data_IF_795765226571
#
_entry.id   IF_795765226571
#
_cell.length_a   1.000
_cell.length_b   1.000
_cell.length_c   1.000
_cell.angle_alpha   90.00
_cell.angle_beta   90.00
_cell.angle_gamma   90.00
#
_symmetry.space_group_name_H-M   'P 1'
#
loop_
_entity.id
_entity.type
_entity.pdbx_description
1 polymer ?
#
# COMPACT_ATOMS: atom_id res chain seq x y z
N UNK A 1 26.80 29.84 9.10
CA UNK A 1 27.50 30.13 7.67
C UNK A 1 28.22 29.10 6.94
N UNK A 2 28.37 29.07 5.60
CA UNK A 2 29.08 27.51 4.78
C UNK A 2 30.81 27.48 4.98
N UNK A 3 31.07 26.33 4.36
CA UNK A 3 32.35 25.61 4.62
C UNK A 3 33.74 25.83 4.49
N UNK A 4 34.94 25.04 5.46
CA UNK A 4 36.04 24.58 4.84
C UNK A 4 36.67 23.74 4.73
N UNK A 5 37.19 23.41 3.54
CA UNK A 5 37.65 22.31 2.84
C UNK A 5 38.95 21.86 3.43
N UNK A 6 39.39 20.20 3.28
CA UNK A 6 40.11 19.44 2.78
C UNK A 6 42.08 19.83 3.67
N UNK A 7 42.15 18.55 4.65
CA UNK A 7 43.45 18.45 4.57
C UNK A 7 43.27 16.60 4.72
N UNK A 8 44.04 15.81 3.80
CA UNK A 8 44.15 14.81 3.75
C UNK A 8 45.99 14.36 5.63
N UNK A 9 45.48 13.66 6.16
CA UNK A 9 46.83 12.58 6.45
C UNK A 9 46.64 12.59 8.11
N UNK A 10 46.74 11.52 8.39
CA UNK A 10 47.23 11.19 9.99
C UNK A 10 46.33 9.98 11.23
N UNK A 11 46.80 9.22 11.36
CA UNK A 11 46.13 8.36 12.50
C UNK A 11 45.52 8.81 13.60
N UNK A 12 44.84 8.16 14.35
CA UNK A 12 44.31 7.69 15.85
C UNK A 12 45.57 8.21 16.71
N UNK A 13 44.92 9.11 17.29
CA UNK A 13 45.15 8.95 18.84
C UNK A 13 44.57 10.32 19.68
N UNK A 14 43.03 10.45 20.59
CA UNK A 14 42.90 10.74 22.08
C UNK A 14 43.41 12.25 22.02
N UNK A 15 42.36 13.02 21.43
CA UNK A 15 41.87 14.79 22.79
C UNK A 15 40.91 14.64 23.21
N UNK A 16 40.83 13.68 24.33
CA UNK A 16 39.67 14.01 25.44
C UNK A 16 40.50 15.25 26.63
N UNK A 17 39.38 16.36 26.58
CA UNK A 17 39.44 17.89 27.71
C UNK A 17 39.80 19.12 26.53
N UNK A 18 39.31 19.43 26.53
CA UNK A 18 38.55 21.01 27.42
C UNK A 18 37.36 21.54 26.71
N UNK A 19 36.34 22.07 27.13
CA UNK A 19 35.39 22.73 27.22
C UNK A 19 34.45 21.68 28.32
N UNK A 20 35.07 22.37 29.78
CA UNK A 20 33.80 22.83 30.71
C UNK A 20 34.02 24.24 31.36
N UNK A 21 33.23 24.71 30.46
CA UNK A 21 32.52 26.09 30.97
C UNK A 21 30.86 25.89 31.58
N UNK A 22 30.71 25.75 32.54
CA UNK A 22 29.27 26.44 33.74
C UNK A 22 27.91 26.04 33.41
N UNK A 23 27.80 25.06 32.85
CA UNK A 23 26.52 24.65 33.11
C UNK A 23 26.22 23.08 32.64
N UNK A 24 26.30 22.61 34.26
CA UNK A 24 26.25 21.21 34.48
C UNK A 24 24.74 20.19 33.99
N UNK A 25 25.18 20.09 32.82
CA UNK A 25 23.95 18.70 32.51
C UNK A 25 25.21 17.34 32.36
N UNK A 26 25.19 16.85 33.02
CA UNK A 26 25.51 14.89 33.08
C UNK A 26 24.80 14.63 32.51
N UNK A 27 24.88 14.36 31.20
CA UNK A 27 24.26 13.03 30.24
C UNK A 27 24.84 11.52 31.38
N UNK A 28 24.39 11.30 32.04
CA UNK A 28 24.74 9.82 32.22
C UNK A 28 24.34 8.41 31.38
N UNK A 29 25.14 7.89 31.08
CA UNK A 29 25.03 6.80 29.93
C UNK A 29 24.28 5.60 30.54
N UNK A 30 22.88 5.62 30.57
CA UNK A 30 21.69 4.80 30.78
C UNK A 30 21.76 3.53 29.38
N UNK A 31 21.90 2.52 30.11
CA UNK A 31 21.90 1.16 29.19
C UNK A 31 20.64 1.07 28.39
N UNK A 32 20.89 0.78 27.00
CA UNK A 32 19.52 1.10 26.42
C UNK A 32 18.55 -0.37 27.06
N UNK A 33 17.13 0.11 27.03
CA UNK A 33 16.14 -0.52 27.52
C UNK A 33 16.04 -1.73 26.29
N UNK A 34 15.44 -3.24 26.65
CA UNK A 34 15.14 -4.15 25.40
C UNK A 34 14.08 -3.49 24.05
N UNK A 35 14.27 -3.87 22.89
CA UNK A 35 13.07 -3.28 21.94
C UNK A 35 11.87 -4.16 22.30
N UNK A 36 11.28 -4.02 22.24
CA UNK A 36 9.68 -4.73 22.49
C UNK A 36 9.12 -4.34 20.88
N UNK A 37 8.94 -5.20 19.81
CA UNK A 37 8.31 -5.34 18.87
C UNK A 37 6.46 -5.41 19.36
N UNK A 38 5.69 -4.64 18.27
CA UNK A 38 4.40 -5.18 18.50
C UNK A 38 4.21 -6.15 17.32
N UNK A 39 3.23 -7.08 17.14
CA UNK A 39 2.84 -7.99 16.63
C UNK A 39 3.03 -7.93 15.20
N UNK A 40 2.56 -6.73 14.35
CA UNK A 40 2.98 -6.07 12.97
C UNK A 40 4.18 -5.92 12.57
N UNK A 41 5.45 -5.71 13.40
CA UNK A 41 6.38 -5.25 12.86
C UNK A 41 7.41 -5.73 14.06
N UNK A 42 8.17 -7.54 13.32
CA UNK A 42 8.86 -7.96 14.63
C UNK A 42 10.36 -7.69 14.69
N UNK A 43 10.80 -7.08 13.86
CA UNK A 43 12.37 -6.54 12.81
C UNK A 43 12.29 -5.48 12.87
N UNK A 44 11.27 -4.44 13.21
CA UNK A 44 11.77 -2.65 13.35
C UNK A 44 11.05 -2.58 14.93
N UNK A 45 12.09 -2.12 15.43
CA UNK A 45 11.42 -1.45 16.71
C UNK A 45 11.11 0.09 16.74
N UNK A 46 9.99 0.26 16.02
CA UNK A 46 9.36 1.94 15.26
C UNK A 46 8.97 2.64 16.89
N UNK A 47 9.12 1.89 17.91
CA UNK A 47 8.79 3.08 19.04
C UNK A 47 10.29 3.20 19.52
N UNK A 48 11.14 4.02 19.68
CA UNK A 48 11.48 4.97 20.76
C UNK A 48 10.27 5.10 21.99
N UNK A 49 10.28 4.78 23.08
CA UNK A 49 9.67 4.92 24.16
C UNK A 49 10.22 6.43 24.54
N UNK A 50 10.79 7.56 24.12
CA UNK A 50 11.23 8.50 24.55
C UNK A 50 10.05 8.58 25.47
N UNK A 51 10.50 8.45 27.01
CA UNK A 51 9.69 9.18 28.14
C UNK A 51 10.43 10.04 28.39
N UNK A 52 10.24 11.03 27.85
CA UNK A 52 10.55 12.66 28.44
C UNK A 52 9.80 12.80 29.66
N UNK A 53 10.72 11.96 30.89
CA UNK A 53 9.98 12.41 32.26
C UNK A 53 10.43 14.32 32.00
N UNK A 54 9.73 14.92 32.07
CA UNK A 54 9.90 16.17 32.86
C UNK A 54 9.04 16.17 33.93
N UNK A 55 10.33 15.95 34.99
CA UNK A 55 10.01 16.09 36.23
C UNK A 55 9.91 17.59 36.51
N UNK A 56 8.70 18.44 36.80
CA UNK A 56 8.57 19.68 37.64
C UNK A 56 8.96 18.67 39.06
N UNK A 57 10.12 19.37 39.46
CA UNK A 57 10.98 19.67 40.86
C UNK A 57 10.36 20.65 41.58
N UNK A 58 8.79 20.83 42.17
CA UNK A 58 8.77 21.70 43.36
C UNK A 58 9.26 21.35 44.26
N UNK A 59 10.08 22.28 44.44
CA UNK A 59 10.44 22.26 46.17
C UNK A 59 9.80 23.03 47.35
N UNK A 60 9.47 21.90 47.70
CA UNK A 60 8.77 22.52 49.34
C UNK A 60 9.18 20.87 50.04
N UNK A 61 9.38 21.16 51.80
CA UNK A 61 9.73 20.34 52.83
C UNK A 61 8.27 19.50 53.08
N UNK A 62 8.13 18.30 53.11
CA UNK A 62 7.43 17.20 53.91
C UNK A 62 7.63 15.95 52.92
N UNK A 63 7.70 15.04 53.28
CA UNK A 63 7.84 13.94 52.65
C UNK A 63 6.46 13.16 52.67
N UNK A 64 6.36 13.21 51.06
CA UNK A 64 5.32 12.08 50.41
C UNK A 64 5.27 12.80 48.98
N UNK A 65 6.13 12.59 47.92
CA UNK A 65 5.85 12.28 46.52
C UNK A 65 5.40 11.35 46.12
N UNK A 66 4.29 12.26 45.33
CA UNK A 66 3.13 10.93 44.37
C UNK A 66 4.04 11.89 43.08
N UNK A 67 4.16 10.27 41.67
CA UNK A 67 4.37 10.86 40.66
C UNK A 67 3.25 10.56 39.67
N UNK A 68 2.69 12.04 39.64
CA UNK A 68 1.63 11.81 38.26
C UNK A 68 2.16 12.06 37.20
N UNK A 69 2.09 10.67 36.76
CA UNK A 69 2.32 10.46 35.38
C UNK A 69 0.99 11.56 34.09
N UNK A 70 1.10 12.03 33.33
CA UNK A 70 -0.10 12.98 32.69
C UNK A 70 0.69 12.76 30.67
N UNK A 71 -0.15 11.53 30.37
CA UNK A 71 0.70 10.95 28.87
C UNK A 71 -0.24 12.20 28.19
N UNK A 72 0.91 13.03 27.89
CA UNK A 72 0.24 13.83 26.21
C UNK A 72 0.49 13.17 25.29
N UNK A 73 0.06 12.92 24.55
CA UNK A 73 0.20 12.12 22.88
C UNK A 73 0.72 13.34 22.57
N UNK A 74 1.90 13.46 21.82
CA UNK A 74 1.50 14.50 20.97
C UNK A 74 2.21 13.89 19.57
N UNK A 75 1.93 15.06 18.64
CA UNK A 75 1.85 14.83 17.24
C UNK A 75 3.39 14.33 16.80
N UNK A 76 4.19 14.21 17.29
CA UNK A 76 5.79 13.57 16.87
C UNK A 76 5.61 12.25 16.26
N UNK A 77 4.93 11.74 17.10
CA UNK A 77 4.51 10.31 16.73
C UNK A 77 4.00 9.77 14.82
N UNK A 78 3.13 10.52 14.31
CA UNK A 78 2.87 10.98 13.18
C UNK A 78 4.38 11.40 12.12
N UNK A 79 4.75 12.41 12.93
CA UNK A 79 5.79 13.06 11.73
C UNK A 79 6.71 12.01 11.61
N UNK A 80 7.35 10.98 12.69
CA UNK A 80 8.29 10.38 12.57
C UNK A 80 8.33 9.02 12.14
N UNK A 81 6.93 8.36 11.79
CA UNK A 81 6.53 7.50 11.31
C UNK A 81 5.91 7.82 9.32
N UNK A 82 6.12 8.51 9.64
CA UNK A 82 6.07 9.36 8.04
C UNK A 82 7.62 10.32 7.14
N UNK A 83 8.36 9.99 8.14
CA UNK A 83 9.73 10.40 7.82
C UNK A 83 10.60 8.66 7.19
N UNK A 84 10.72 7.74 8.45
CA UNK A 84 10.93 6.52 8.12
C UNK A 84 10.42 5.96 6.93
N UNK A 85 9.06 6.12 6.60
CA UNK A 85 8.70 5.46 5.03
C UNK A 85 9.38 5.97 4.27
N UNK A 86 9.65 7.51 4.16
CA UNK A 86 10.06 8.19 3.24
C UNK A 86 11.77 7.73 3.10
N UNK A 87 12.42 7.23 4.21
CA UNK A 87 13.91 6.71 4.11
C UNK A 87 13.58 5.42 3.58
N UNK A 88 12.69 4.92 4.15
CA UNK A 88 12.72 3.47 3.55
C UNK A 88 13.00 2.73 2.25
N UNK A 89 11.70 4.06 1.12
CA UNK A 89 11.84 4.38 0.03
C UNK A 89 12.62 4.93 -0.98
N UNK A 90 13.72 5.69 -0.34
CA UNK A 90 14.72 6.41 -0.88
C UNK A 90 15.77 5.06 -1.11
N UNK A 91 15.97 4.29 0.19
CA UNK A 91 16.72 3.38 0.27
C UNK A 91 17.05 1.85 -0.70
N UNK A 92 15.42 1.10 -0.99
CA UNK A 92 15.05 0.32 -1.78
C UNK A 92 14.67 0.70 -2.85
N UNK A 93 15.20 1.35 -3.59
CA UNK A 93 15.38 2.09 -4.91
C UNK A 93 13.85 2.13 -5.54
N UNK A 94 12.63 2.95 -4.82
CA UNK A 94 11.48 2.99 -5.36
C UNK A 94 11.20 4.30 -5.73
N UNK A 95 10.73 4.37 -7.44
CA UNK A 95 10.72 5.24 -8.23
C UNK A 95 10.11 6.89 -7.46
N UNK A 96 10.87 7.78 -7.13
CA UNK A 96 10.64 8.90 -6.25
C UNK A 96 9.42 9.77 -6.91
N UNK A 97 8.54 9.28 -8.16
CA UNK A 97 7.84 10.05 -8.69
C UNK A 97 6.45 10.99 -7.54
N UNK A 98 6.22 12.35 -7.76
CA UNK A 98 4.90 12.93 -6.99
C UNK A 98 3.98 12.84 -7.34
N UNK A 99 3.12 13.52 -7.21
CA UNK A 99 1.28 13.07 -7.06
C UNK A 99 1.03 12.99 -8.66
N UNK A 100 1.31 14.23 -9.59
CA UNK A 100 1.42 14.88 -10.85
C UNK A 100 0.99 13.61 -11.97
N UNK A 101 1.76 12.78 -12.47
CA UNK A 101 1.98 10.98 -13.05
C UNK A 101 0.94 10.35 -12.60
N UNK A 102 0.75 9.79 -11.42
CA UNK A 102 -0.12 9.72 -10.84
C UNK A 102 -1.89 9.78 -11.30
N UNK A 103 -1.90 11.14 -10.85
CA UNK A 103 -2.99 11.87 -11.01
C UNK A 103 -3.31 11.95 -12.86
N UNK A 104 -2.34 12.32 -13.85
CA UNK A 104 -2.66 12.26 -15.17
C UNK A 104 -2.56 10.72 -15.08
N UNK A 105 -2.38 9.73 -15.02
CA UNK A 105 -2.59 8.41 -15.08
C UNK A 105 -3.92 7.98 -14.75
N UNK A 106 -4.56 8.30 -13.66
CA UNK A 106 -6.33 8.36 -13.37
C UNK A 106 -7.23 9.02 -14.02
N UNK A 107 -6.95 9.72 -14.42
CA UNK A 107 -7.79 10.55 -15.28
C UNK A 107 -7.69 10.30 -16.80
N UNK A 108 -6.53 9.16 -17.17
CA UNK A 108 -6.64 9.00 -18.54
C UNK A 108 -7.38 7.38 -18.49
N UNK A 109 -7.69 6.75 -17.42
CA UNK A 109 -8.46 5.70 -17.12
C UNK A 109 -9.74 5.76 -17.88
N UNK A 110 -10.23 7.08 -17.60
CA UNK A 110 -11.62 7.53 -17.64
C UNK A 110 -11.89 7.78 -19.07
N UNK A 111 -11.54 7.98 -19.88
CA UNK A 111 -11.93 8.00 -21.59
C UNK A 111 -11.32 6.33 -21.77
N UNK A 112 -10.86 5.50 -21.52
CA UNK A 112 -10.34 4.14 -21.82
C UNK A 112 -12.08 3.01 -20.83
N UNK A 113 -12.49 3.39 -19.95
CA UNK A 113 -14.06 2.75 -19.49
C UNK A 113 -15.08 3.51 -20.06
N UNK A 114 -14.79 4.79 -20.38
CA UNK A 114 -16.08 5.21 -21.50
C UNK A 114 -15.81 4.41 -22.79
N UNK A 115 -14.69 4.08 -23.48
CA UNK A 115 -14.24 3.45 -24.59
C UNK A 115 -15.04 1.81 -24.15
N UNK A 116 -14.67 1.19 -23.45
CA UNK A 116 -15.03 -0.21 -23.25
C UNK A 116 -16.46 -0.46 -22.41
N UNK A 117 -17.23 0.60 -22.27
CA UNK A 117 -18.58 0.49 -22.40
C UNK A 117 -19.55 1.02 -23.33
N UNK A 118 -18.89 2.14 -24.73
CA UNK A 118 -19.55 2.11 -26.04
C UNK A 118 -19.40 0.50 -26.61
N UNK A 119 -18.33 0.36 -26.68
CA UNK A 119 -17.82 -1.09 -27.18
C UNK A 119 -18.81 -2.03 -26.75
N UNK A 120 -19.49 -2.00 -25.54
CA UNK A 120 -20.61 -3.04 -24.90
C UNK A 120 -21.59 -2.27 -25.58
N UNK A 121 -21.81 -1.39 -26.37
CA UNK A 121 -23.59 -1.56 -26.92
C UNK A 121 -23.16 -2.04 -28.50
N UNK A 122 -22.29 -2.31 -28.90
CA UNK A 122 -21.82 -2.65 -30.79
C UNK A 122 -21.25 -3.73 -30.52
N UNK A 123 -20.93 -4.81 -29.66
CA UNK A 123 -19.87 -5.98 -29.73
C UNK A 123 -21.03 -7.02 -28.50
N UNK A 124 -20.85 -8.09 -28.62
CA UNK A 124 -21.44 -8.82 -27.66
C UNK A 124 -20.54 -9.09 -26.68
N UNK A 125 -21.28 -9.03 -25.34
CA UNK A 125 -20.67 -8.61 -23.81
C UNK A 125 -19.13 -9.70 -23.43
N UNK A 126 -19.60 -11.20 -24.40
CA UNK A 126 -18.40 -12.08 -23.86
C UNK A 126 -17.21 -11.21 -24.58
N UNK A 127 -17.38 -10.85 -26.06
CA UNK A 127 -16.23 -10.40 -26.88
C UNK A 127 -15.60 -8.77 -26.23
N UNK A 128 -16.63 -7.92 -25.99
CA UNK A 128 -16.32 -6.70 -25.36
C UNK A 128 -15.56 -6.55 -24.30
N UNK A 129 -15.71 -8.28 -23.02
CA UNK A 129 -14.61 -8.34 -21.95
C UNK A 129 -13.74 -8.77 -22.24
N UNK A 130 -13.28 -9.53 -22.93
CA UNK A 130 -11.90 -10.21 -23.48
C UNK A 130 -11.53 -8.16 -24.25
N UNK A 131 -11.64 -7.87 -24.94
CA UNK A 131 -10.96 -7.39 -25.75
C UNK A 131 -10.97 -5.75 -24.90
N UNK A 132 -11.67 -5.72 -24.48
CA UNK A 132 -11.53 -4.47 -23.26
C UNK A 132 -11.10 -4.64 -21.82
N UNK A 133 -11.29 -5.73 -21.21
CA UNK A 133 -10.03 -6.01 -20.23
C UNK A 133 -8.40 -5.99 -21.13
N UNK A 134 -8.16 -6.56 -21.85
CA UNK A 134 -6.93 -6.70 -22.66
C UNK A 134 -6.63 -4.76 -22.88
N UNK A 135 -7.28 -3.97 -23.56
CA UNK A 135 -7.44 -2.39 -24.23
C UNK A 135 -6.99 -1.58 -22.98
N UNK A 136 -7.52 -2.13 -21.64
CA UNK A 136 -7.60 -1.11 -20.45
C UNK A 136 -6.38 -1.73 -19.45
N UNK A 137 -5.71 -2.97 -19.60
CA UNK A 137 -4.53 -3.41 -19.27
C UNK A 137 -3.40 -3.03 -19.99
N UNK A 138 -3.12 -2.90 -21.64
CA UNK A 138 -2.72 -1.83 -22.02
C UNK A 138 -2.01 -0.47 -21.98
N UNK A 139 -3.19 -0.32 -21.95
CA UNK A 139 -3.78 1.28 -21.56
C UNK A 139 -2.75 1.47 -20.15
N UNK A 140 -3.40 0.75 -19.40
CA UNK A 140 -2.50 1.23 -18.12
C UNK A 140 -1.09 1.27 -17.95
N UNK A 141 -0.48 -0.37 -18.08
CA UNK A 141 0.85 -0.53 -18.34
C UNK A 141 1.49 0.40 -19.35
N UNK A 142 1.12 1.02 -20.35
CA UNK A 142 1.57 2.35 -21.11
C UNK A 142 1.64 3.49 -20.26
N UNK A 143 0.69 3.88 -19.72
CA UNK A 143 0.76 5.10 -19.00
C UNK A 143 1.32 4.91 -17.62
N UNK A 144 1.75 3.62 -17.04
CA UNK A 144 2.59 3.65 -16.15
C UNK A 144 4.57 3.70 -17.19
N UNK A 145 4.35 2.83 -17.78
CA UNK A 145 5.20 3.38 -18.38
C UNK A 145 5.37 5.15 -19.16
N UNK A 146 4.76 5.54 -19.61
CA UNK A 146 5.10 7.01 -20.10
C UNK A 146 5.20 7.85 -19.44
N UNK A 147 4.55 8.02 -17.96
CA UNK A 147 4.77 8.68 -16.76
C UNK A 147 5.70 8.18 -15.73
N UNK A 148 6.31 7.93 -16.32
CA UNK A 148 7.64 7.29 -15.22
C UNK A 148 8.75 7.33 -15.53
N UNK A 149 9.30 6.37 -16.61
CA UNK A 149 10.53 6.60 -17.66
C UNK A 149 10.73 8.01 -18.82
N UNK A 150 11.13 8.81 -17.96
CA UNK A 150 11.35 9.46 -19.23
C UNK A 150 13.15 9.82 -19.67
N UNK A 151 13.50 8.63 -18.57
CA UNK A 151 15.08 8.04 -19.62
C UNK A 151 15.08 7.09 -19.14
N UNK A 152 15.68 6.10 -20.54
CA UNK A 152 15.94 4.56 -20.13
C UNK A 152 17.08 4.86 -19.27
N UNK A 153 16.97 3.03 -18.96
CA UNK A 153 16.13 2.07 -18.95
C UNK A 153 14.78 1.70 -18.13
N UNK A 154 13.82 0.90 -18.42
CA UNK A 154 12.80 0.68 -17.69
C UNK A 154 13.38 -0.47 -16.20
N UNK A 155 13.36 -0.17 -15.18
CA UNK A 155 13.81 -1.69 -14.47
C UNK A 155 12.32 -1.78 -13.73
N UNK A 156 11.57 -2.94 -13.81
CA UNK A 156 10.71 -3.11 -13.05
C UNK A 156 10.54 -3.62 -11.41
N UNK A 157 11.44 -3.27 -11.13
CA UNK A 157 12.24 -3.41 -9.34
C UNK A 157 11.65 -2.42 -9.14
N UNK A 158 11.44 -1.37 -10.07
CA UNK A 158 10.82 0.29 -9.38
C UNK A 158 9.62 0.59 -9.71
N UNK A 159 9.26 -0.50 -10.00
CA UNK A 159 7.47 -1.02 -9.64
C UNK A 159 7.03 -1.91 -8.40
N UNK A 160 7.80 -2.83 -8.06
CA UNK A 160 7.70 -3.75 -7.16
C UNK A 160 7.47 -5.22 -7.64
N UNK A 161 8.10 -5.49 -9.26
CA UNK A 161 8.31 -6.75 -9.80
C UNK A 161 9.29 -7.01 -9.39
N UNK A 162 9.72 -7.73 -8.25
CA UNK A 162 10.65 -8.21 -7.39
C UNK A 162 10.11 -9.53 -6.59
N UNK A 163 11.07 -10.39 -6.28
CA UNK A 163 11.27 -11.10 -5.45
C UNK A 163 10.76 -10.30 -3.56
N UNK A 164 9.88 -10.86 -3.22
CA UNK A 164 9.45 -10.67 -1.80
C UNK A 164 10.74 -10.25 -1.09
N UNK A 165 10.24 -9.04 0.32
CA UNK A 165 11.43 -8.83 0.99
C UNK A 165 11.48 -9.91 2.44
N UNK A 166 10.61 -10.59 2.40
CA UNK A 166 10.34 -11.21 3.89
C UNK A 166 10.09 -13.25 3.20
N UNK A 167 10.91 -13.75 4.23
CA UNK A 167 10.75 -15.52 4.04
C UNK A 167 9.23 -15.72 3.34
N UNK A 168 9.45 -16.76 2.53
CA UNK A 168 8.16 -17.58 1.91
C UNK A 168 7.16 -17.70 2.65
N UNK A 169 7.87 -18.36 4.02
CA UNK A 169 6.04 -18.41 4.69
C UNK A 169 5.47 -17.34 5.12
N UNK A 170 5.73 -16.25 5.53
CA UNK A 170 5.60 -15.13 6.22
C UNK A 170 4.93 -14.65 4.95
N UNK A 171 5.12 -14.62 3.60
CA UNK A 171 4.76 -14.24 2.23
C UNK A 171 3.15 -15.31 2.16
N UNK A 172 3.62 -16.42 2.50
CA UNK A 172 2.43 -17.06 2.03
C UNK A 172 1.20 -17.20 3.30
N UNK A 173 1.77 -17.06 4.52
CA UNK A 173 0.80 -16.64 5.19
C UNK A 173 -0.02 -15.44 5.49
N UNK A 174 0.77 -14.35 4.59
CA UNK A 174 -0.22 -13.03 4.81
C UNK A 174 -0.88 -13.41 3.46
N UNK A 175 -0.56 -13.96 2.24
CA UNK A 175 -1.26 -14.08 0.85
C UNK A 175 -3.17 -15.60 1.52
N UNK A 176 -2.68 -16.31 2.20
CA UNK A 176 -4.25 -16.61 2.44
C UNK A 176 -4.73 -16.06 3.43
N UNK A 177 -3.95 -15.36 4.22
CA UNK A 177 -4.82 -14.14 5.37
C UNK A 177 -5.74 -13.11 4.83
N UNK A 178 -5.19 -12.64 3.49
CA UNK A 178 -5.37 -11.21 3.12
C UNK A 178 -6.67 -12.13 1.77
N UNK A 179 -6.59 -13.34 1.75
CA UNK A 179 -7.60 -13.99 0.51
C UNK A 179 -8.80 -14.34 1.62
N UNK A 180 -8.11 -14.92 2.75
CA UNK A 180 -9.49 -15.35 3.20
C UNK A 180 -10.17 -14.25 3.66
N UNK A 181 -9.57 -12.85 4.14
CA UNK A 181 -10.35 -11.78 4.82
C UNK A 181 -10.74 -11.10 3.89
N UNK A 182 -10.64 -10.84 2.18
CA UNK A 182 -11.13 -10.46 1.45
C UNK A 182 -12.46 -11.30 1.20
N UNK A 183 -12.67 -12.62 0.65
CA UNK A 183 -13.50 -13.31 0.49
C UNK A 183 -14.58 -13.05 1.76
N UNK A 184 -13.80 -13.52 2.50
CA UNK A 184 -14.79 -13.81 4.26
C UNK A 184 -15.37 -12.17 4.34
N UNK A 185 -14.87 -11.07 4.27
CA UNK A 185 -15.04 -9.35 3.86
C UNK A 185 -16.22 -9.72 3.12
N UNK A 186 -16.12 -10.22 1.86
CA UNK A 186 -17.54 -9.52 0.48
C UNK A 186 -18.52 -10.30 1.70
N UNK A 187 -18.24 -11.65 2.00
CA UNK A 187 -19.74 -12.57 2.67
C UNK A 187 -20.05 -11.56 3.69
N UNK A 188 -19.37 -11.00 4.26
CA UNK A 188 -20.09 -10.32 5.88
C UNK A 188 -20.38 -8.82 5.24
N UNK A 189 -19.82 -8.69 3.93
CA UNK A 189 -20.60 -7.18 3.52
C UNK A 189 -22.15 -7.79 2.66
N UNK A 190 -22.04 -8.51 2.22
CA UNK A 190 -23.33 -9.28 1.78
C UNK A 190 -24.64 -9.67 2.75
N UNK A 191 -23.85 -10.09 3.90
CA UNK A 191 -24.55 -10.52 4.91
C UNK A 191 -25.65 -9.04 5.74
N UNK A 192 -24.56 -8.19 6.00
CA UNK A 192 -25.05 -6.82 6.21
C UNK A 192 -25.98 -6.21 5.53
N UNK A 193 -25.84 -6.03 4.47
CA UNK A 193 -26.67 -5.24 3.52
C UNK A 193 -27.69 -5.88 3.05
N UNK A 194 -27.82 -7.30 2.82
CA UNK A 194 -29.00 -8.55 3.44
C UNK A 194 -30.02 -8.12 3.93
N UNK A 195 -29.31 -8.35 5.96
CA UNK A 195 -29.96 -8.06 6.64
C UNK A 195 -30.86 -6.65 7.19
N UNK A 196 -29.89 -5.47 6.55
CA UNK A 196 -30.54 -4.09 6.78
C UNK A 196 -31.24 -3.78 5.54
N UNK A 197 -31.79 -4.74 4.54
CA UNK A 197 -32.59 -4.74 3.74
C UNK A 197 -32.04 -3.59 2.74
N UNK A 198 -31.01 -3.32 2.21
CA UNK A 198 -30.35 -2.29 1.83
C UNK A 198 -29.65 -3.37 0.49
N UNK A 199 -31.00 -3.00 -0.43
CA UNK A 199 -30.89 -3.93 -1.91
C UNK A 199 -30.08 -3.50 -2.64
N UNK A 200 -29.96 -1.82 -2.87
CA UNK A 200 -29.10 -1.41 -3.48
C UNK A 200 -27.40 -1.57 -3.98
N UNK A 201 -27.28 -2.16 -2.34
CA UNK A 201 -25.89 -2.13 -2.44
C UNK A 201 -25.60 -3.50 -2.54
N UNK A 202 -26.42 -4.76 -3.11
CA UNK A 202 -26.30 -5.73 -2.92
C UNK A 202 -25.65 -5.63 -4.79
N UNK A 203 -24.33 -5.89 -4.96
CA UNK A 203 -23.59 -6.59 -5.97
C UNK A 203 -24.12 -7.36 -7.09
N UNK A 204 -24.74 -6.59 -8.29
CA UNK A 204 -25.29 -7.44 -9.47
C UNK A 204 -24.63 -8.67 -9.51
N UNK A 205 -25.70 -9.49 -10.09
CA UNK A 205 -25.00 -11.15 -10.38
C UNK A 205 -24.11 -10.60 -11.67
N UNK A 206 -23.13 -11.29 -11.93
CA UNK A 206 -22.11 -11.45 -13.15
C UNK A 206 -22.94 -12.26 -14.52
N UNK A 207 -22.92 -11.69 -15.47
CA UNK A 207 -24.14 -12.07 -16.78
C UNK A 207 -23.41 -13.31 -16.88
N UNK A 208 -24.15 -14.21 -17.56
CA UNK A 208 -23.49 -15.72 -17.85
C UNK A 208 -22.98 -15.80 -19.62
N UNK A 209 -23.86 -14.62 -20.09
CA UNK A 209 -23.09 -14.31 -21.18
C UNK A 209 -21.84 -13.63 -21.25
N UNK A 210 -20.93 -13.45 -20.25
CA UNK A 210 -19.70 -12.72 -19.64
C UNK A 210 -18.83 -13.78 -20.65
N UNK A 211 -18.95 -14.88 -20.61
CA UNK A 211 -17.95 -15.88 -21.21
C UNK A 211 -18.27 -16.28 -22.69
N UNK A 212 -16.68 -16.32 -23.27
CA UNK A 212 -16.60 -16.30 -24.47
C UNK A 212 -17.42 -17.88 -24.97
N UNK A 213 -17.76 -18.45 -25.84
CA UNK A 213 -18.58 -19.24 -26.19
C UNK A 213 -17.64 -20.92 -26.21
N UNK A 214 -18.06 -21.98 -25.55
CA UNK A 214 -16.85 -23.37 -25.66
C UNK A 214 -15.94 -23.08 -24.95
N UNK A 215 -14.66 -23.79 -26.04
CA UNK A 215 -13.04 -23.38 -25.56
C UNK A 215 -12.94 -22.01 -25.00
N UNK A 216 -13.17 -21.23 -26.15
CA UNK A 216 -12.60 -19.96 -25.86
C UNK A 216 -13.07 -19.20 -24.63
N UNK A 217 -13.96 -19.53 -24.07
CA UNK A 217 -14.20 -19.41 -22.66
C UNK A 217 -12.73 -18.80 -21.69
N UNK A 218 -11.45 -19.87 -21.74
CA UNK A 218 -10.55 -19.69 -21.47
C UNK A 218 -9.85 -18.36 -21.29
N UNK A 219 -10.07 -17.70 -22.84
CA UNK A 219 -9.73 -15.95 -22.85
C UNK A 219 -9.85 -15.51 -21.83
N UNK A 220 -11.20 -15.38 -21.70
CA UNK A 220 -12.16 -14.47 -20.97
C UNK A 220 -11.73 -14.97 -19.32
N UNK A 221 -11.37 -16.18 -18.99
CA UNK A 221 -10.59 -16.45 -17.02
C UNK A 221 -9.23 -15.88 -17.77
N UNK A 222 -8.50 -15.48 -18.35
CA UNK A 222 -6.84 -15.42 -18.69
C UNK A 222 -7.35 -13.77 -18.63
N UNK A 223 -7.86 -13.35 -19.66
CA UNK A 223 -8.66 -11.69 -19.14
C UNK A 223 -8.99 -10.83 -18.32
N UNK A 224 -9.71 -11.59 -17.24
CA UNK A 224 -10.22 -11.31 -16.26
C UNK A 224 -9.34 -11.60 -14.76
N UNK A 225 -8.40 -12.85 -14.51
CA UNK A 225 -7.86 -13.66 -13.88
C UNK A 225 -6.52 -13.32 -13.42
N UNK A 226 -6.09 -12.84 -14.91
CA UNK A 226 -4.62 -12.51 -14.91
C UNK A 226 -4.54 -11.31 -15.23
N UNK A 227 -4.98 -11.08 -16.39
CA UNK A 227 -4.54 -10.20 -17.24
C UNK A 227 -4.63 -8.54 -16.67
N UNK A 228 -6.14 -8.04 -16.22
CA UNK A 228 -6.57 -7.45 -15.58
C UNK A 228 -6.09 -7.21 -14.16
N UNK A 229 -5.90 -8.00 -12.92
CA UNK A 229 -5.14 -7.99 -11.97
C UNK A 229 -4.11 -7.37 -11.52
N UNK A 230 -2.54 -8.15 -13.17
CA UNK A 230 -1.84 -7.74 -13.40
C UNK A 230 -1.28 -6.40 -13.64
N UNK A 231 -2.36 -5.69 -14.70
CA UNK A 231 -2.14 -4.20 -14.92
C UNK A 231 -2.67 -3.71 -13.98
N UNK A 232 -3.36 -4.00 -13.46
CA UNK A 232 -4.42 -3.15 -12.08
C UNK A 232 -3.00 -2.86 -10.47
N UNK A 233 -2.25 -4.05 -10.34
CA UNK A 233 -1.75 -4.18 -9.34
C UNK A 233 -0.35 -3.64 -9.95
N UNK A 234 0.06 -3.33 -11.39
CA UNK A 234 1.34 -2.41 -11.49
C UNK A 234 0.92 -1.00 -11.35
N UNK A 235 -0.67 -0.68 -11.46
CA UNK A 235 -1.13 0.29 -12.43
C UNK A 235 -1.40 1.50 -10.38
N UNK A 236 -2.27 1.13 -9.67
CA UNK A 236 -2.77 0.79 -8.51
C UNK A 236 -1.35 0.73 -7.09
N UNK A 237 -1.06 -0.43 -6.97
CA UNK A 237 0.29 0.02 -6.10
C UNK A 237 1.61 -0.18 -6.49
N UNK A 238 2.19 -0.61 -8.02
CA UNK A 238 3.27 -0.06 -8.30
C UNK A 238 3.32 1.20 -8.60
N UNK A 239 2.51 1.97 -9.13
CA UNK A 239 2.51 3.27 -9.26
C UNK A 239 1.99 4.84 -8.77
N UNK A 240 -0.25 4.32 -8.36
CA UNK A 240 -0.10 4.99 -7.80
C UNK A 240 0.01 5.47 -6.05
N UNK A 241 0.01 4.03 -5.59
CA UNK A 241 0.70 4.15 -4.00
C UNK A 241 1.57 4.43 -3.92
N UNK A 242 2.67 4.74 -4.62
CA UNK A 242 4.14 5.01 -4.51
C UNK A 242 4.65 6.48 -4.23
N UNK A 243 3.38 6.76 -5.14
CA UNK A 243 3.37 8.28 -5.67
C UNK A 243 2.87 8.98 -4.10
N UNK A 244 1.66 8.27 -3.59
CA UNK A 244 0.83 8.95 -2.62
C UNK A 244 1.56 8.69 -1.26
N UNK A 245 2.60 7.32 -1.24
CA UNK A 245 3.43 7.41 0.15
C UNK A 245 4.97 8.44 0.13
N UNK A 246 4.93 8.57 -0.92
CA UNK A 246 6.13 9.88 -1.50
C UNK A 246 6.04 10.82 -0.66
N UNK A 247 3.97 11.13 -0.78
CA UNK A 247 3.66 13.01 -0.31
C UNK A 247 3.23 12.28 0.81
N UNK A 248 1.94 11.20 1.16
CA UNK A 248 1.59 11.57 2.54
C UNK A 248 2.05 10.48 3.40
N UNK A 249 2.52 9.53 2.94
CA UNK A 249 3.59 8.86 3.83
C UNK A 249 2.45 7.23 4.09
N UNK A 250 2.39 6.13 4.60
CA UNK A 250 2.11 4.85 4.11
C UNK A 250 0.46 4.57 4.54
N UNK A 251 0.56 5.46 5.36
CA UNK A 251 -1.28 4.85 5.69
C UNK A 251 -2.11 5.42 4.98
N UNK A 252 -1.95 7.40 5.10
CA UNK A 252 -2.67 8.00 3.71
C UNK A 252 -2.95 7.19 2.44
N UNK A 253 -1.61 7.09 2.02
CA UNK A 253 -1.34 6.45 0.73
C UNK A 253 -2.17 5.37 0.12
N UNK A 254 -2.11 4.26 1.52
CA UNK A 254 -2.65 3.08 1.15
C UNK A 254 -4.35 3.10 1.07
N UNK A 255 -4.82 4.03 2.35
CA UNK A 255 -6.64 4.83 1.90
C UNK A 255 -6.73 5.41 0.43
N UNK A 256 -5.84 6.39 0.44
CA UNK A 256 -6.49 7.14 -0.91
C UNK A 256 -6.17 6.31 -2.26
N UNK A 257 -5.16 5.24 -1.96
CA UNK A 257 -4.70 4.69 -3.02
C UNK A 257 -6.34 3.28 -3.38
N UNK A 258 -6.53 3.09 -2.30
CA UNK A 258 -7.74 2.19 -2.31
C UNK A 258 -9.06 2.62 -2.27
N UNK A 259 -8.97 4.35 -2.04
CA UNK A 259 -10.55 5.08 -2.54
C UNK A 259 -10.58 4.98 -3.77
N UNK A 260 -9.01 5.92 -4.42
CA UNK A 260 -9.33 5.72 -6.16
C UNK A 260 -9.89 4.11 -6.58
N UNK A 261 -9.09 3.04 -6.24
CA UNK A 261 -8.91 2.05 -6.92
C UNK A 261 -10.34 1.52 -6.91
N UNK A 262 -11.29 1.70 -5.72
CA UNK A 262 -13.13 1.42 -5.76
C UNK A 262 -13.41 2.59 -6.67
N UNK A 263 -13.42 4.19 -6.58
CA UNK A 263 -13.76 4.59 -7.21
C UNK A 263 -13.93 4.41 -8.90
N UNK A 264 -13.11 3.65 -9.30
CA UNK A 264 -12.94 3.58 -10.68
C UNK A 264 -13.65 2.43 -11.04
N UNK A 265 -14.57 1.76 -10.07
CA UNK A 265 -15.54 0.70 -10.57
C UNK A 265 -16.98 1.17 -10.99
N UNK A 266 -17.10 2.80 -10.51
CA UNK A 266 -18.46 3.10 -11.17
C UNK A 266 -19.84 2.50 -10.21
N UNK A 267 -19.73 1.44 -9.37
CA UNK A 267 -20.59 0.68 -8.72
C UNK A 267 -21.05 0.75 -7.37
N UNK A 268 -21.60 1.31 -6.42
CA UNK A 268 -21.55 1.92 -5.31
C UNK A 268 -21.70 0.52 -4.52
N UNK A 269 -22.49 -0.77 -4.87
CA UNK A 269 -22.40 -1.88 -4.23
C UNK A 269 -21.30 -2.76 -4.50
N UNK A 270 -20.51 -2.31 -5.88
CA UNK A 270 -19.09 -2.91 -5.54
C UNK A 270 -17.82 -2.39 -5.06
N UNK A 271 -18.65 -0.80 -4.46
CA UNK A 271 -16.95 -0.06 -4.12
C UNK A 271 -16.78 -0.42 -2.83
N UNK A 272 -17.79 -0.47 -1.73
CA UNK A 272 -17.29 -1.17 -0.31
C UNK A 272 -16.23 -2.03 -0.61
N UNK A 273 -17.06 -3.20 -1.06
CA UNK A 273 -16.05 -4.62 -1.24
C UNK A 273 -14.40 -4.53 -1.69
N UNK A 274 -14.89 -3.49 -3.17
CA UNK A 274 -13.22 -3.62 -3.59
C UNK A 274 -12.11 -2.57 -2.60
N UNK A 275 -12.78 -1.47 -2.05
CA UNK A 275 -12.28 -0.52 -1.21
C UNK A 275 -11.36 -1.35 0.09
N UNK A 276 -11.80 -2.23 0.65
CA UNK A 276 -11.90 -3.30 1.67
C UNK A 276 -10.69 -3.88 1.13
N UNK A 277 -10.64 -4.47 -0.40
CA UNK A 277 -10.09 -5.74 -0.87
C UNK A 277 -8.58 -4.63 -1.24
N UNK A 278 -8.97 -3.50 -1.34
CA UNK A 278 -7.83 -1.94 -1.59
C UNK A 278 -7.14 -1.83 -0.62
N UNK A 279 -7.33 -1.92 0.39
CA UNK A 279 -6.27 -1.96 1.76
C UNK A 279 -5.69 -2.64 2.07
N UNK A 280 -6.09 -4.22 1.82
CA UNK A 280 -5.74 -5.66 1.83
C UNK A 280 -4.66 -5.44 1.32
N UNK A 281 -4.89 -5.18 -0.04
CA UNK A 281 -3.77 -5.38 -0.95
C UNK A 281 -2.43 -4.47 -1.13
N UNK A 282 -2.68 -3.24 -0.84
CA UNK A 282 -2.05 -1.95 -0.32
C UNK A 282 -1.07 -2.57 0.72
N UNK A 283 -1.51 -2.95 1.73
CA UNK A 283 -1.08 -3.62 2.97
C UNK A 283 0.47 -4.52 2.87
N UNK A 284 -0.59 -5.58 1.99
CA UNK A 284 0.23 -7.08 1.66
C UNK A 284 1.77 -6.18 0.80
N UNK A 285 1.75 -5.45 -0.07
CA UNK A 285 2.30 -5.07 -1.12
C UNK A 285 3.22 -3.82 -0.46
N UNK A 286 2.95 -2.91 1.03
CA UNK A 286 3.52 -2.47 1.46
C UNK A 286 4.32 -3.34 2.34
N UNK A 287 3.95 -4.26 3.07
CA UNK A 287 4.46 -5.80 3.98
C UNK A 287 5.89 -6.87 3.02
N UNK A 288 5.69 -6.88 1.87
CA UNK A 288 6.34 -7.54 0.97
C UNK A 288 7.34 -6.91 0.21
N UNK A 289 7.34 -5.27 -0.20
CA UNK A 289 7.71 -5.11 -1.33
C UNK A 289 7.88 -5.74 -2.61
N UNK A 290 6.58 -6.45 -3.17
CA UNK A 290 6.16 -7.04 -4.27
C UNK A 290 5.07 -6.85 -4.28
N UNK A 291 4.98 -6.74 -6.11
CA UNK A 291 3.59 -6.96 -6.28
C UNK A 291 2.91 -8.66 -6.84
N UNK A 292 4.09 -8.84 -6.69
CA UNK A 292 3.42 -10.54 -6.90
C UNK A 292 2.78 -11.44 -5.99
N UNK A 293 2.66 -11.28 -4.48
CA UNK A 293 1.76 -11.30 -3.63
C UNK A 293 0.40 -11.30 -3.69
N UNK A 294 0.17 -9.85 -4.36
CA UNK A 294 -1.02 -9.14 -4.40
C UNK A 294 -1.86 -9.68 -5.72
N UNK A 295 -0.75 -9.88 -6.77
CA UNK A 295 -1.38 -10.56 -7.97
C UNK A 295 -1.86 -11.74 -7.96
N UNK A 296 -1.12 -12.46 -6.90
CA UNK A 296 -2.11 -13.82 -6.49
C UNK A 296 -2.96 -14.02 -5.87
N UNK A 297 -3.23 -12.94 -5.03
CA UNK A 297 -4.58 -12.96 -4.25
C UNK A 297 -5.36 -12.42 -5.12
N UNK A 298 -5.26 -11.07 -6.09
CA UNK A 298 -6.49 -10.53 -6.42
C UNK A 298 -6.87 -11.61 -8.12
N UNK A 299 -6.00 -11.91 -8.54
CA UNK A 299 -6.03 -13.04 -9.62
C UNK A 299 -6.92 -14.39 -9.15
N UNK A 300 -6.35 -14.32 -7.65
CA UNK A 300 -7.70 -15.78 -7.13
C UNK A 300 -9.13 -14.64 -6.75
N UNK A 301 -8.95 -13.75 -6.54
CA UNK A 301 -10.58 -13.25 -6.08
C UNK A 301 -11.19 -13.37 -7.52
N UNK A 302 -10.71 -12.85 -8.44
CA UNK A 302 -11.29 -12.83 -9.90
C UNK A 302 -11.42 -13.96 -10.34
N UNK A 303 -10.79 -15.01 -10.02
CA UNK A 303 -10.67 -16.01 -10.66
C UNK A 303 -11.96 -16.66 -9.70
N UNK A 304 -12.13 -17.21 -8.56
CA UNK A 304 -13.78 -17.39 -7.95
C UNK A 304 -15.17 -17.26 -8.46
N UNK A 305 -15.34 -15.64 -8.56
CA UNK A 305 -15.91 -14.59 -9.37
C UNK A 305 -16.12 -15.38 -10.25
N UNK A 306 -15.51 -15.30 -11.61
CA UNK A 306 -15.71 -15.88 -12.87
C UNK A 306 -16.00 -17.33 -12.38
N UNK A 307 -15.44 -18.32 -11.96
CA UNK A 307 -15.59 -19.76 -11.57
C UNK A 307 -17.38 -19.71 -11.28
N UNK A 308 -17.65 -18.76 -10.00
CA UNK A 308 -19.18 -18.72 -10.00
C UNK A 308 -19.96 -18.78 -11.23
N UNK A 309 -19.93 -18.05 -12.53
CA UNK A 309 -20.23 -17.29 -13.31
C UNK A 309 -20.65 -19.59 -14.08
N UNK A 310 -19.29 -20.01 -14.21
CA UNK A 310 -19.33 -21.25 -14.58
C UNK A 310 -20.37 -22.60 -14.22
N UNK A 311 -19.72 -22.36 -12.77
CA UNK A 311 -20.50 -23.51 -11.63
C UNK A 311 -21.75 -22.94 -11.35
N UNK A 312 -22.37 -21.36 -11.85
CA UNK A 312 -23.94 -21.52 -11.11
C UNK A 312 -23.55 -21.26 -9.29
N UNK A 313 -22.63 -20.85 -8.78
CA UNK A 313 -22.66 -20.36 -7.48
C UNK A 313 -22.41 -19.38 -7.40
#
# INVERSE_FOLDING_TARGET
MLPVRNIKAGGRRDSEKSLLGNSGIVLARHSAPRRTGCFWCPEIGCARNIIAQAGIVGNETNGMGYTISVMIQLPLINAMTSQCGKRDAAADGRGTWGLVPPALGVMALIPSAILTSLLAVLLPLSVTTVIGAALLAIVQLALVWLLTTRAWPLEPRLYGLKRPNRPWWQVSISVVFVLGASLGGVQLYLMAVTALGLDYLIPPDLPGDLLLPGGLAILTVIALAVLTPFAEEVFFRGFLLRGLINRWGVTPGIVVSAAVFAGMHFQPAVMVPVFITGLLLGSLYWQTGSLWPGVFVHGAQNLVATLGIIFGL
#
